data_IF_530179221089
#
_entry.id   IF_530179221089
#
_cell.length_a   1.000
_cell.length_b   1.000
_cell.length_c   1.000
_cell.angle_alpha   90.00
_cell.angle_beta   90.00
_cell.angle_gamma   90.00
#
_symmetry.space_group_name_H-M   'P 1'
#
loop_
_entity.id
_entity.type
_entity.pdbx_description
1 polymer ?
#
# COMPACT_ATOMS: atom_id res chain seq x y z
N UNK A 1 -11.17 8.81 -11.99
CA UNK A 1 -11.63 7.72 -10.83
C UNK A 1 -11.51 6.45 -10.64
N UNK A 2 -10.69 6.08 -9.15
CA UNK A 2 -9.92 5.46 -8.75
C UNK A 2 -11.17 4.03 -8.59
N UNK A 3 -11.40 3.62 -10.03
CA UNK A 3 -13.17 2.48 -9.72
C UNK A 3 -12.16 1.33 -9.39
N UNK A 4 -12.42 0.75 -8.05
CA UNK A 4 -12.06 -0.51 -7.38
C UNK A 4 -10.91 -1.21 -7.40
N UNK A 5 -9.83 -1.11 -6.67
CA UNK A 5 -8.63 -1.81 -6.90
C UNK A 5 -8.63 -2.80 -5.67
N UNK A 6 -8.66 -3.90 -5.94
CA UNK A 6 -8.34 -4.73 -4.21
C UNK A 6 -6.40 -4.69 -4.28
N UNK A 7 -6.22 -4.18 -2.85
CA UNK A 7 -4.79 -4.06 -2.46
C UNK A 7 -4.62 -5.19 -1.44
N UNK A 8 -3.78 -6.18 -1.69
CA UNK A 8 -3.24 -7.47 -1.56
C UNK A 8 -1.51 -6.66 -0.90
N UNK A 9 -1.17 -6.78 0.67
CA UNK A 9 0.42 -6.66 1.01
C UNK A 9 0.50 -7.75 1.73
N UNK A 10 1.61 -8.62 1.38
CA UNK A 10 2.03 -10.20 1.77
C UNK A 10 3.77 -9.95 1.83
N UNK A 11 3.56 -11.11 2.54
CA UNK A 11 5.54 -11.71 2.24
C UNK A 11 5.46 -12.97 1.69
N UNK A 12 6.36 -12.44 0.44
CA UNK A 12 7.12 -13.35 -0.73
C UNK A 12 8.45 -13.49 -0.65
N UNK A 13 9.23 -14.41 -0.63
CA UNK A 13 10.40 -15.18 -0.72
C UNK A 13 11.24 -13.80 0.65
N UNK A 14 10.79 -13.69 1.39
CA UNK A 14 11.39 -12.96 2.22
C UNK A 14 11.01 -11.07 2.14
N UNK A 15 10.73 -10.86 1.20
CA UNK A 15 10.17 -9.19 0.85
C UNK A 15 8.75 -8.68 1.20
N UNK A 16 8.70 -8.28 0.91
CA UNK A 16 6.83 -7.44 1.12
C UNK A 16 6.61 -6.48 -0.49
N UNK A 17 5.57 -7.35 -0.50
CA UNK A 17 4.65 -7.37 -1.74
C UNK A 17 3.64 -6.10 -1.29
N UNK A 18 3.08 -5.54 -2.08
CA UNK A 18 2.05 -5.03 -2.73
C UNK A 18 1.36 -5.70 -3.91
N UNK A 19 0.29 -6.54 -3.78
CA UNK A 19 -0.44 -6.60 -5.28
C UNK A 19 -2.00 -5.45 -5.18
N UNK A 20 -1.92 -5.23 -6.40
CA UNK A 20 -2.99 -4.81 -7.07
C UNK A 20 -4.24 -5.21 -7.98
N UNK A 21 -4.89 -5.51 -7.62
CA UNK A 21 -6.04 -6.27 -8.74
C UNK A 21 -7.04 -5.24 -9.39
N UNK A 22 -7.03 -4.07 -10.45
CA UNK A 22 -7.54 -3.73 -11.02
C UNK A 22 -8.77 -4.48 -11.31
N UNK A 23 -9.82 -3.53 -11.59
CA UNK A 23 -11.37 -4.47 -12.65
C UNK A 23 -11.58 -4.93 -13.75
N UNK A 24 -9.91 -4.68 -14.26
CA UNK A 24 -10.04 -5.31 -16.05
C UNK A 24 -9.84 -7.01 -15.49
N UNK A 25 -9.49 -6.74 -14.57
CA UNK A 25 -8.27 -7.94 -13.72
C UNK A 25 -6.96 -8.41 -14.20
N UNK A 26 -6.08 -6.92 -14.53
CA UNK A 26 -4.71 -6.74 -14.73
C UNK A 26 -4.04 -6.73 -13.40
N UNK A 27 -3.03 -6.95 -13.23
CA UNK A 27 -2.42 -7.16 -11.72
C UNK A 27 -0.95 -6.49 -11.77
N UNK A 28 -0.69 -5.51 -10.40
CA UNK A 28 0.34 -4.81 -10.39
C UNK A 28 0.91 -5.57 -9.31
N UNK A 29 2.17 -5.82 -9.47
CA UNK A 29 3.29 -6.64 -7.95
C UNK A 29 4.58 -5.41 -7.71
N UNK A 30 5.02 -4.84 -6.87
CA UNK A 30 5.51 -4.24 -6.57
C UNK A 30 6.68 -4.30 -4.86
N UNK A 31 7.57 -4.37 -5.02
CA UNK A 31 8.13 -4.39 -3.55
C UNK A 31 8.26 -3.40 -2.60
N UNK A 32 8.02 -3.56 -1.88
CA UNK A 32 7.66 -2.51 -0.56
C UNK A 32 9.19 -2.30 0.32
N UNK A 33 9.47 -1.09 0.59
CA UNK A 33 10.13 -0.99 1.62
C UNK A 33 9.31 -0.48 3.44
N UNK A 34 9.48 -1.39 4.13
CA UNK A 34 9.10 -0.75 5.52
C UNK A 34 9.75 -0.34 6.53
N UNK A 35 8.93 0.81 7.14
CA UNK A 35 9.66 1.46 7.69
C UNK A 35 8.75 1.83 8.81
N UNK A 36 9.28 1.78 10.60
CA UNK A 36 8.50 1.95 11.74
C UNK A 36 8.73 3.27 11.94
N UNK A 37 7.42 3.82 12.07
CA UNK A 37 7.23 5.18 12.52
C UNK A 37 6.17 5.69 13.87
N UNK A 38 6.18 6.51 14.31
CA UNK A 38 5.16 6.38 15.50
C UNK A 38 3.76 6.25 14.93
N UNK A 39 3.17 6.86 13.94
CA UNK A 39 2.00 7.27 13.07
C UNK A 39 1.82 5.24 12.79
N UNK A 40 2.70 4.51 13.01
CA UNK A 40 2.31 2.95 12.18
C UNK A 40 3.38 2.96 11.20
N UNK A 41 2.97 1.49 10.83
CA UNK A 41 4.42 1.08 9.52
C UNK A 41 4.46 2.06 7.98
N UNK A 42 5.18 2.52 7.66
CA UNK A 42 4.73 3.07 6.61
C UNK A 42 5.50 2.59 5.05
N UNK A 43 4.79 2.15 4.58
CA UNK A 43 5.32 1.52 3.44
C UNK A 43 5.58 2.36 1.71
N UNK A 44 6.86 2.48 1.43
CA UNK A 44 7.29 2.46 -0.03
C UNK A 44 7.89 2.04 -0.81
N UNK A 45 7.41 1.76 -1.89
CA UNK A 45 8.03 0.72 -3.25
C UNK A 45 9.57 1.18 -3.00
N UNK A 46 10.22 0.17 -3.29
CA UNK A 46 11.88 0.18 -3.24
C UNK A 46 12.43 0.67 -4.51
N UNK A 47 11.85 0.85 -5.68
CA UNK A 47 12.42 1.75 -6.36
C UNK A 47 12.04 3.18 -6.36
N UNK A 48 10.83 3.07 -5.40
CA UNK A 48 10.56 5.22 -5.14
C UNK A 48 9.29 5.25 -6.01
N UNK A 49 8.23 5.98 -5.50
CA UNK A 49 7.14 6.51 -6.03
C UNK A 49 7.56 7.59 -6.98
N UNK A 50 7.24 7.74 -8.39
CA UNK A 50 7.49 9.33 -8.92
C UNK A 50 6.41 10.18 -8.27
N UNK A 51 5.11 9.96 -7.57
CA UNK A 51 4.48 11.25 -7.10
C UNK A 51 4.48 10.94 -5.73
N UNK A 52 5.50 10.54 -5.00
CA UNK A 52 5.39 10.39 -3.75
C UNK A 52 4.58 9.47 -2.95
N UNK A 53 4.11 8.35 -3.46
CA UNK A 53 3.40 7.16 -3.18
C UNK A 53 3.76 6.70 -2.00
N UNK A 54 2.89 6.58 -0.95
CA UNK A 54 2.62 5.71 0.34
C UNK A 54 1.79 5.44 0.98
N UNK A 55 2.06 3.96 1.44
CA UNK A 55 1.11 3.52 2.50
C UNK A 55 1.59 3.33 3.95
N UNK A 56 0.38 4.02 4.88
CA UNK A 56 0.53 4.06 6.50
C UNK A 56 -0.21 2.66 6.70
N UNK A 57 0.12 1.90 7.40
CA UNK A 57 -0.66 0.50 8.40
C UNK A 57 -0.47 1.64 9.79
N UNK A 58 -1.79 2.16 9.99
CA UNK A 58 -2.00 2.52 10.97
C UNK A 58 -1.83 1.17 12.64
N UNK A 59 -1.90 1.99 13.58
CA UNK A 59 -1.82 0.54 15.13
C UNK A 59 -3.38 0.33 14.71
N UNK A 60 -3.86 0.90 14.73
CA UNK A 60 -5.76 0.56 14.19
C UNK A 60 -6.07 -0.67 13.31
N UNK A 61 -4.87 -1.27 12.68
CA UNK A 61 -5.06 -1.67 11.54
C UNK A 61 -5.70 -1.34 10.27
N UNK A 62 -5.96 -0.03 10.05
CA UNK A 62 -6.77 0.66 8.82
C UNK A 62 -5.39 1.14 8.22
N UNK A 63 -5.37 0.97 6.51
CA UNK A 63 -4.48 1.43 5.82
C UNK A 63 -4.64 2.27 5.04
N UNK A 64 -4.03 3.59 4.85
CA UNK A 64 -4.08 4.80 4.76
C UNK A 64 -3.11 4.85 3.55
N UNK A 65 -3.66 4.98 2.35
CA UNK A 65 -3.18 5.71 0.99
C UNK A 65 -2.11 7.36 0.52
N UNK A 66 -1.25 7.70 0.71
CA UNK A 66 -0.83 8.99 0.64
C UNK A 66 -0.29 9.42 -1.15
N UNK A 67 -0.49 10.56 -1.48
CA UNK A 67 0.50 11.04 -2.47
C UNK A 67 1.38 12.49 -2.04
N UNK A 68 2.27 13.11 -3.04
CA UNK A 68 2.44 14.35 -2.80
C UNK A 68 1.62 15.60 -1.93
N UNK A 69 0.46 15.20 -2.30
CA UNK A 69 -0.82 16.72 -2.00
C UNK A 69 -1.51 16.15 -0.89
N UNK A 70 -1.42 14.65 -0.44
CA UNK A 70 -1.81 14.51 0.97
C UNK A 70 -2.65 12.21 0.92
N UNK A 71 -3.58 12.83 1.62
CA UNK A 71 -4.22 11.72 1.98
C UNK A 71 -5.41 11.31 1.06
N UNK A 72 -4.78 10.44 -0.12
CA UNK A 72 -6.04 10.35 -1.21
C UNK A 72 -7.46 8.74 -0.11
N UNK A 73 -6.98 7.85 0.54
CA UNK A 73 -8.17 7.17 0.99
C UNK A 73 -7.22 6.17 2.09
N UNK A 74 -8.71 5.79 2.38
CA UNK A 74 -8.53 4.95 3.80
C UNK A 74 -9.06 3.55 3.69
N UNK A 75 -8.53 2.41 3.71
CA UNK A 75 -8.76 1.23 3.81
C UNK A 75 -9.16 1.04 5.23
N UNK A 76 -10.28 -0.15 4.95
CA UNK A 76 -10.30 -1.15 6.65
C UNK A 76 -9.80 -2.59 5.85
N UNK A 77 -8.64 -2.82 6.81
CA UNK A 77 -8.12 -3.90 6.81
C UNK A 77 -8.65 -4.85 6.69
N UNK A 78 -8.90 -6.00 6.04
CA UNK A 78 -9.15 -7.81 6.91
C UNK A 78 -8.35 -8.52 6.85
N UNK A 79 -8.04 -9.53 7.24
CA UNK A 79 -7.19 -10.83 7.07
C UNK A 79 -7.94 -11.83 6.10
N UNK A 80 -7.47 -11.64 5.34
CA UNK A 80 -7.79 -13.42 4.02
C UNK A 80 -7.59 -14.55 4.75
#
# INVERSE_FOLDING_TARGET
PYVGAVITIYHKNGKLIIEIVYKDGSTSEEELIETQTPAGRKLVEAEGSQFGEYWLIKPDGKLQVFDDLGLITTYITGTK
#
